data_IF_530106593142
#
_entry.id   IF_530106593142
#
_cell.length_a   1.000
_cell.length_b   1.000
_cell.length_c   1.000
_cell.angle_alpha   90.00
_cell.angle_beta   90.00
_cell.angle_gamma   90.00
#
_symmetry.space_group_name_H-M   'P 1'
#
loop_
_entity.id
_entity.type
_entity.pdbx_description
1 polymer ?
#
# COMPACT_ATOMS: atom_id res chain seq x y z
N UNK A 1 -0.21 -17.05 -6.68
CA UNK A 1 0.98 -17.26 -8.12
C UNK A 1 0.81 -16.64 -9.30
N UNK A 2 1.44 -16.36 -9.54
CA UNK A 2 1.40 -16.07 -11.27
C UNK A 2 2.40 -16.35 -11.96
N UNK A 3 2.15 -16.72 -13.34
CA UNK A 3 3.02 -17.05 -14.04
C UNK A 3 4.33 -15.88 -14.61
N UNK A 4 4.38 -14.66 -14.28
CA UNK A 4 4.84 -13.52 -14.95
C UNK A 4 4.70 -12.51 -14.02
N UNK A 5 5.51 -11.90 -14.05
CA UNK A 5 5.27 -10.35 -13.10
C UNK A 5 4.77 -9.14 -14.30
N UNK A 6 4.70 -8.96 -15.34
CA UNK A 6 4.22 -8.16 -16.48
C UNK A 6 4.10 -8.74 -17.83
N UNK A 7 3.41 -8.31 -18.37
CA UNK A 7 2.31 -8.99 -19.56
C UNK A 7 2.41 -7.75 -20.24
N UNK A 8 2.18 -8.58 -21.44
CA UNK A 8 1.93 -7.64 -22.73
C UNK A 8 0.44 -7.80 -23.42
N UNK A 9 -0.08 -6.62 -23.96
CA UNK A 9 -1.51 -7.52 -25.08
C UNK A 9 -1.82 -8.56 -25.58
N UNK A 10 -2.31 -9.21 -25.43
CA UNK A 10 -2.65 -10.35 -26.43
C UNK A 10 -1.84 -11.66 -25.70
N UNK A 11 -1.28 -11.75 -24.30
CA UNK A 11 -0.71 -12.36 -24.12
C UNK A 11 -1.82 -12.92 -22.85
N UNK A 12 -1.65 -14.32 -22.31
CA UNK A 12 -2.75 -15.02 -21.51
C UNK A 12 -2.03 -15.12 -19.80
N UNK A 13 -2.34 -14.33 -19.04
CA UNK A 13 -1.97 -14.13 -17.39
C UNK A 13 -2.48 -15.46 -16.63
N UNK A 14 -1.63 -16.04 -16.77
CA UNK A 14 -1.62 -17.54 -15.71
C UNK A 14 -1.40 -17.26 -14.33
N UNK A 15 -2.34 -18.18 -13.72
CA UNK A 15 -2.66 -17.80 -12.06
C UNK A 15 -2.60 -19.53 -11.44
N UNK A 16 -2.19 -19.01 -10.02
CA UNK A 16 -2.75 -20.43 -8.81
C UNK A 16 -2.84 -19.88 -7.98
N UNK A 17 -4.58 -19.82 -7.58
CA UNK A 17 -4.61 -19.95 -6.25
C UNK A 17 -4.75 -20.59 -4.65
N UNK A 18 -4.34 -20.29 -3.62
CA UNK A 18 -4.48 -21.05 -2.91
C UNK A 18 -5.39 -20.20 -1.34
N UNK A 19 -6.23 -21.11 -1.19
CA UNK A 19 -6.94 -20.16 0.16
C UNK A 19 -6.13 -20.81 1.31
N UNK A 20 -5.96 -20.41 2.11
CA UNK A 20 -5.15 -20.79 3.90
C UNK A 20 -5.57 -20.20 5.11
N UNK A 21 -5.47 -20.45 5.93
CA UNK A 21 -6.03 -19.56 7.34
C UNK A 21 -4.95 -18.69 7.36
N UNK A 22 -5.03 -17.48 7.76
CA UNK A 22 -3.95 -16.52 7.96
C UNK A 22 -3.28 -17.08 8.83
N UNK A 23 -3.46 -17.52 10.09
CA UNK A 23 -2.32 -17.96 10.99
C UNK A 23 -1.90 -18.91 11.12
N UNK A 24 -1.86 -20.01 9.94
CA UNK A 24 -1.22 -21.52 10.09
C UNK A 24 -1.28 -21.54 8.59
N UNK A 25 -1.07 -20.81 7.54
CA UNK A 25 -0.98 -21.42 6.16
C UNK A 25 -1.72 -22.61 5.75
N UNK A 26 -2.08 -23.29 6.63
CA UNK A 26 -2.98 -24.69 6.42
C UNK A 26 -4.31 -24.17 5.53
N UNK A 27 -4.54 -25.21 4.48
CA UNK A 27 -5.56 -25.15 3.38
C UNK A 27 -7.01 -24.76 4.13
N UNK A 28 -7.42 -23.79 3.63
CA UNK A 28 -8.74 -23.52 3.89
C UNK A 28 -10.12 -24.02 3.32
N UNK A 29 -10.48 -24.42 3.73
CA UNK A 29 -11.94 -24.84 2.98
C UNK A 29 -13.37 -24.70 3.17
N UNK A 30 -13.25 -23.48 3.84
CA UNK A 30 -14.53 -22.80 4.26
C UNK A 30 -15.39 -22.33 3.36
N UNK A 31 -14.35 -22.06 1.78
CA UNK A 31 -15.12 -21.61 0.74
C UNK A 31 -15.14 -23.03 -0.33
N UNK A 32 -16.24 -22.79 -1.35
CA UNK A 32 -15.86 -23.48 -2.48
C UNK A 32 -15.79 -22.98 -3.78
N UNK A 33 -15.75 -21.18 -3.33
CA UNK A 33 -15.68 -20.43 -5.13
C UNK A 33 -14.69 -18.94 -4.63
N UNK A 34 -13.51 -19.29 -5.54
CA UNK A 34 -13.04 -17.78 -5.36
C UNK A 34 -12.99 -17.22 -6.86
N UNK A 35 -13.83 -16.04 -6.16
CA UNK A 35 -14.15 -14.80 -7.26
C UNK A 35 -12.69 -14.04 -7.65
N UNK A 36 -11.95 -14.35 -8.69
CA UNK A 36 -10.87 -13.17 -9.45
C UNK A 36 -11.45 -12.38 -10.39
N UNK A 37 -10.92 -10.85 -10.36
CA UNK A 37 -11.72 -9.68 -11.48
C UNK A 37 -10.41 -9.49 -11.39
N UNK A 38 -10.28 -8.59 -12.41
CA UNK A 38 -9.43 -8.06 -13.44
C UNK A 38 -9.56 -6.83 -13.56
N UNK A 39 -9.12 -5.64 -12.67
CA UNK A 39 -9.18 -4.82 -12.77
C UNK A 39 -8.40 -3.18 -13.44
N UNK A 40 -8.85 -2.45 -14.67
CA UNK A 40 -8.03 -1.20 -15.18
C UNK A 40 -7.76 -0.21 -14.31
N UNK A 41 -6.41 0.20 -14.90
CA UNK A 41 -6.25 1.27 -14.29
C UNK A 41 -6.97 2.60 -14.08
N UNK A 42 -7.84 2.50 -14.19
CA UNK A 42 -9.22 3.53 -14.12
C UNK A 42 -10.25 3.62 -12.75
N UNK A 43 -9.77 1.61 -12.38
CA UNK A 43 -10.42 1.38 -11.23
C UNK A 43 -11.68 0.16 -11.69
N UNK A 44 -12.63 0.15 -13.17
CA UNK A 44 -13.38 -0.21 -13.03
C UNK A 44 -12.83 -2.14 -13.42
N UNK A 45 -13.91 -3.15 -13.39
CA UNK A 45 -13.65 -4.23 -13.30
C UNK A 45 -13.68 -4.54 -15.15
N UNK A 46 -12.55 -5.39 -15.87
CA UNK A 46 -12.58 -5.56 -17.15
C UNK A 46 -13.64 -7.08 -17.24
N UNK A 47 -13.20 -7.94 -16.53
CA UNK A 47 -14.03 -9.43 -16.20
C UNK A 47 -13.69 -9.89 -14.73
N UNK A 48 -14.43 -10.33 -14.69
CA UNK A 48 -14.64 -11.29 -13.18
C UNK A 48 -15.04 -12.64 -13.43
N UNK A 49 -14.00 -13.73 -12.96
CA UNK A 49 -14.22 -15.02 -13.35
C UNK A 49 -14.53 -15.50 -11.93
N UNK A 50 -14.98 -16.76 -11.88
CA UNK A 50 -15.13 -17.53 -10.61
C UNK A 50 -14.77 -19.05 -10.98
N UNK A 51 -14.00 -19.57 -9.57
CA UNK A 51 -13.09 -20.61 -9.85
C UNK A 51 -13.95 -21.41 -8.76
N UNK A 52 -14.05 -22.55 -9.02
CA UNK A 52 -14.10 -23.84 -7.44
C UNK A 52 -12.84 -24.28 -7.22
N UNK A 53 -12.79 -24.25 -5.66
CA UNK A 53 -12.04 -24.62 -5.14
C UNK A 53 -11.76 -26.10 -5.16
N UNK A 54 -10.62 -26.49 -5.03
CA UNK A 54 -10.27 -28.19 -4.71
C UNK A 54 -10.60 -28.17 -3.40
N UNK A 55 -10.76 -29.89 -2.65
CA UNK A 55 -10.60 -30.21 -1.14
C UNK A 55 -8.88 -29.36 -0.68
N UNK A 56 -8.22 -29.42 -1.43
CA UNK A 56 -7.19 -28.21 -0.55
C UNK A 56 -7.11 -26.98 -0.89
N UNK A 57 -8.41 -26.51 -1.32
CA UNK A 57 -8.54 -24.89 -1.06
C UNK A 57 -8.07 -24.32 -2.09
N UNK A 58 -7.51 -24.87 -3.50
CA UNK A 58 -6.69 -24.56 -4.97
C UNK A 58 -7.77 -24.39 -5.77
N UNK A 59 -7.40 -23.25 -6.82
CA UNK A 59 -7.86 -23.34 -7.87
C UNK A 59 -6.40 -22.59 -8.76
N UNK A 60 -6.95 -23.26 -10.43
CA UNK A 60 -6.19 -22.48 -11.51
C UNK A 60 -7.18 -21.78 -12.09
N UNK A 61 -6.52 -20.59 -12.95
CA UNK A 61 -7.34 -19.93 -13.71
C UNK A 61 -6.17 -18.82 -14.88
N UNK A 62 -7.16 -18.38 -15.58
CA UNK A 62 -6.16 -17.07 -16.63
C UNK A 62 -6.99 -16.15 -16.78
N UNK A 63 -6.47 -14.98 -17.46
CA UNK A 63 -7.28 -13.68 -18.28
C UNK A 63 -6.33 -13.70 -19.69
N UNK A 64 -7.19 -13.71 -21.05
CA UNK A 64 -6.32 -13.52 -21.70
C UNK A 64 -6.86 -11.58 -21.57
N UNK A 65 -5.34 -10.93 -22.03
CA UNK A 65 -5.11 -9.68 -22.42
C UNK A 65 -5.00 -9.27 -23.58
N UNK A 66 -5.99 -9.18 -23.68
CA UNK A 66 -6.81 -9.11 -24.87
C UNK A 66 -6.35 -7.56 -25.57
N UNK A 67 -5.71 -7.18 -27.10
CA UNK A 67 -5.38 -5.96 -27.80
C UNK A 67 -7.12 -4.78 -27.53
N UNK A 68 -7.81 -5.69 -27.19
CA UNK A 68 -8.54 -4.54 -27.17
C UNK A 68 -8.71 -3.75 -26.04
N UNK A 69 -8.24 -4.26 -24.41
CA UNK A 69 -7.59 -3.49 -23.56
C UNK A 69 -6.73 -2.53 -23.38
N UNK A 70 -6.28 -1.76 -22.84
CA UNK A 70 -5.63 -0.76 -22.64
C UNK A 70 -3.98 -0.53 -22.35
N UNK A 71 -2.89 -0.36 -22.84
CA UNK A 71 -2.05 -0.90 -22.18
C UNK A 71 -1.96 0.33 -20.69
N UNK A 72 -1.18 -0.66 -19.44
CA UNK A 72 -1.48 -0.01 -18.32
C UNK A 72 -0.76 -1.01 -16.82
N UNK A 73 -1.35 -0.27 -15.78
CA UNK A 73 -1.46 -0.77 -14.73
C UNK A 73 -2.55 -2.08 -13.81
N UNK A 74 -2.86 -3.02 -14.36
CA UNK A 74 -3.44 -3.73 -13.68
C UNK A 74 -3.84 -4.70 -12.87
N UNK A 75 -4.86 -4.18 -11.74
CA UNK A 75 -5.14 -5.13 -10.89
C UNK A 75 -5.96 -5.87 -10.44
N UNK A 76 -5.07 -7.47 -10.29
CA UNK A 76 -5.99 -8.56 -9.76
C UNK A 76 -6.50 -8.48 -8.90
N UNK A 77 -7.82 -8.88 -8.65
CA UNK A 77 -8.46 -8.61 -7.04
C UNK A 77 -8.93 -10.46 -7.00
N UNK A 78 -8.49 -10.91 -5.68
CA UNK A 78 -9.09 -12.57 -5.47
C UNK A 78 -10.09 -12.56 -4.41
N UNK A 79 -10.88 -13.11 -3.65
CA UNK A 79 -11.27 -13.33 -2.93
C UNK A 79 -12.68 -14.32 -2.88
N UNK A 80 -13.00 -14.65 -1.31
CA UNK A 80 -13.99 -15.48 -1.29
C UNK A 80 -15.59 -14.99 -0.83
N UNK A 81 -16.08 -14.99 -0.71
CA UNK A 81 -17.44 -14.51 -0.10
C UNK A 81 -17.62 -14.28 1.41
N UNK A 82 -16.89 -15.26 2.13
CA UNK A 82 -16.62 -15.26 3.62
C UNK A 82 -15.36 -14.30 3.76
N UNK A 83 -14.36 -14.11 2.68
CA UNK A 83 -13.19 -12.57 3.32
C UNK A 83 -14.08 -11.40 3.39
N UNK A 84 -15.31 -11.17 2.61
CA UNK A 84 -16.00 -9.86 2.37
C UNK A 84 -16.68 -9.63 3.62
N UNK A 85 -16.38 -10.41 4.81
CA UNK A 85 -16.75 -9.95 6.14
C UNK A 85 -16.21 -9.65 7.15
N UNK A 86 -14.55 -9.17 6.40
CA UNK A 86 -13.61 -8.71 7.16
C UNK A 86 -12.86 -7.36 6.37
N UNK A 87 -13.79 -6.64 5.35
CA UNK A 87 -13.32 -5.63 5.01
C UNK A 87 -12.15 -5.67 3.71
N UNK A 88 -12.01 -5.05 3.30
CA UNK A 88 -11.00 -5.08 1.94
C UNK A 88 -9.64 -5.30 2.25
N UNK A 89 -9.44 -5.02 3.20
CA UNK A 89 -8.07 -5.35 3.69
C UNK A 89 -7.98 -7.30 3.48
N UNK A 90 -9.28 -7.96 3.72
CA UNK A 90 -9.24 -9.16 3.90
C UNK A 90 -8.72 -9.99 2.13
N UNK A 91 -9.47 -8.86 1.28
CA UNK A 91 -9.27 -8.95 -0.70
C UNK A 91 -7.53 -8.99 -0.60
N UNK A 92 -7.38 -10.08 -1.16
CA UNK A 92 -5.72 -10.19 -2.33
C UNK A 92 -5.92 -9.55 -3.25
N UNK A 93 -5.00 -8.31 -3.10
CA UNK A 93 -4.80 -7.55 -4.59
C UNK A 93 -3.21 -7.50 -4.97
N UNK A 94 -3.35 -7.93 -6.62
CA UNK A 94 -1.72 -7.67 -6.95
C UNK A 94 -1.70 -6.54 -8.56
N UNK A 95 -0.92 -5.79 -8.64
CA UNK A 95 -0.87 -5.12 -9.83
C UNK A 95 0.29 -5.29 -10.29
N UNK A 96 -0.25 -4.85 -11.59
CA UNK A 96 1.05 -5.84 -13.08
C UNK A 96 0.63 -4.92 -14.10
N UNK A 97 2.05 -4.53 -14.25
CA UNK A 97 2.61 -3.47 -15.75
C UNK A 97 1.84 -4.77 -17.04
N UNK A 98 1.14 -4.10 -18.01
CA UNK A 98 0.41 -4.82 -18.82
C UNK A 98 0.99 -3.67 -20.47
N UNK A 99 1.75 -4.29 -21.33
CA UNK A 99 2.53 -3.40 -21.96
C UNK A 99 2.08 -3.46 -23.30
N UNK A 100 2.04 -2.65 -24.31
CA UNK A 100 1.79 -2.90 -25.73
C UNK A 100 3.15 -2.85 -26.62
N UNK A 101 2.91 -4.63 -27.30
CA UNK A 101 3.74 -4.85 -27.84
C UNK A 101 4.45 -3.91 -29.62
N UNK A 102 3.23 -3.75 -29.54
CA UNK A 102 3.57 -2.50 -30.76
C UNK A 102 3.84 -1.35 -30.46
N UNK A 103 3.55 -0.53 -29.61
CA UNK A 103 4.27 0.80 -29.81
C UNK A 103 5.29 1.75 -28.74
N UNK A 104 5.57 0.78 -28.22
CA UNK A 104 6.46 0.53 -26.84
C UNK A 104 6.18 1.87 -26.33
N UNK A 105 4.82 2.53 -26.47
CA UNK A 105 4.72 3.97 -26.30
C UNK A 105 3.71 3.93 -25.06
N UNK A 106 3.90 4.60 -24.29
CA UNK A 106 2.73 5.35 -23.20
C UNK A 106 1.81 6.42 -23.99
N UNK A 107 0.81 5.23 -24.00
CA UNK A 107 -0.97 6.48 -24.10
C UNK A 107 -0.86 7.80 -23.40
N UNK A 108 -1.20 8.86 -23.74
CA UNK A 108 -1.74 9.70 -22.89
C UNK A 108 -3.05 9.14 -22.38
N UNK A 109 -3.15 9.35 -20.98
CA UNK A 109 -4.60 9.03 -20.54
C UNK A 109 -5.69 9.54 -21.53
N UNK A 110 -5.82 10.75 -22.45
CA UNK A 110 -6.86 10.78 -23.27
C UNK A 110 -6.58 9.55 -24.50
N UNK A 111 -5.15 9.61 -25.23
CA UNK A 111 -5.53 8.36 -25.77
C UNK A 111 -5.93 6.82 -25.19
N UNK A 112 -6.52 6.85 -24.41
CA UNK A 112 -6.56 5.27 -23.68
C UNK A 112 -8.30 5.48 -23.82
N UNK A 113 -8.71 6.93 -23.09
CA UNK A 113 -10.24 7.22 -23.30
C UNK A 113 -10.48 7.42 -24.15
N UNK A 114 -10.24 7.98 -25.64
CA UNK A 114 -10.43 7.75 -26.94
C UNK A 114 -10.82 6.71 -27.69
N UNK A 115 -9.85 5.63 -27.24
CA UNK A 115 -9.73 4.45 -27.75
C UNK A 115 -11.09 3.51 -27.56
N UNK A 116 -11.49 3.69 -26.02
CA UNK A 116 -12.47 3.30 -25.15
C UNK A 116 -13.52 3.46 -25.71
N UNK A 117 -14.45 1.96 -26.39
CA UNK A 117 -15.93 2.14 -26.62
C UNK A 117 -16.34 1.92 -24.46
N UNK A 118 -15.79 2.18 -23.72
CA UNK A 118 -15.82 2.33 -22.40
C UNK A 118 -17.26 2.41 -21.95
N UNK A 119 -17.46 1.66 -20.68
CA UNK A 119 -18.82 2.25 -20.28
C UNK A 119 -18.79 3.04 -18.96
N UNK A 120 -17.33 3.55 -19.33
CA UNK A 120 -17.18 4.74 -18.01
C UNK A 120 -18.05 5.54 -18.23
N UNK A 121 -19.00 6.62 -17.33
CA UNK A 121 -19.62 7.64 -16.94
C UNK A 121 -18.94 8.70 -16.95
N UNK A 122 -20.08 9.67 -18.06
CA UNK A 122 -19.30 10.63 -18.43
C UNK A 122 -19.02 11.67 -17.14
N UNK A 123 -19.26 11.45 -16.51
CA UNK A 123 -19.25 12.12 -14.42
C UNK A 123 -17.31 11.06 -14.57
N UNK A 124 -16.93 9.99 -14.36
CA UNK A 124 -15.72 9.13 -14.33
C UNK A 124 -15.17 9.76 -15.35
N UNK A 125 -15.33 9.84 -16.64
CA UNK A 125 -14.25 10.58 -17.64
C UNK A 125 -14.08 12.00 -17.09
N UNK A 126 -14.90 12.69 -17.03
CA UNK A 126 -14.64 14.18 -16.75
C UNK A 126 -13.68 14.49 -15.20
N UNK A 127 -13.60 13.22 -14.20
CA UNK A 127 -13.02 13.01 -13.61
C UNK A 127 -11.76 12.79 -13.33
N UNK A 128 -11.84 11.59 -14.17
CA UNK A 128 -10.30 11.09 -14.91
C UNK A 128 -9.21 11.84 -15.77
N UNK A 129 -10.23 12.67 -16.16
CA UNK A 129 -9.41 13.81 -17.37
C UNK A 129 -9.07 15.10 -16.36
N UNK A 130 -9.64 14.93 -15.34
CA UNK A 130 -8.75 16.07 -14.55
C UNK A 130 -7.80 15.48 -13.67
N UNK A 131 -8.16 14.47 -13.27
CA UNK A 131 -6.56 13.69 -12.27
C UNK A 131 -5.36 13.31 -12.88
N UNK A 132 -4.56 14.08 -13.44
CA UNK A 132 -3.14 13.65 -13.95
C UNK A 132 -2.25 12.76 -12.81
N UNK A 133 -2.17 13.10 -11.52
CA UNK A 133 -1.64 12.12 -10.58
C UNK A 133 -2.99 11.85 -9.55
N UNK A 134 -1.99 10.92 -8.86
CA UNK A 134 -2.21 10.22 -7.58
C UNK A 134 -1.24 10.86 -6.77
N UNK A 135 -1.45 10.88 -5.27
CA UNK A 135 -0.63 10.94 -4.51
C UNK A 135 -1.31 10.42 -2.86
N UNK A 136 -0.93 9.07 -2.62
CA UNK A 136 -1.44 8.56 -1.60
C UNK A 136 -0.33 8.84 -0.02
N UNK A 137 -0.58 9.07 1.19
CA UNK A 137 0.19 9.24 1.84
C UNK A 137 -0.01 7.84 3.25
N UNK A 138 0.86 7.57 3.33
CA UNK A 138 0.68 6.70 4.37
C UNK A 138 1.64 7.31 5.79
N UNK A 139 0.88 7.56 6.66
CA UNK A 139 1.81 7.77 8.03
C UNK A 139 2.02 6.19 9.06
N UNK A 140 3.18 6.61 9.40
CA UNK A 140 3.35 5.36 10.11
C UNK A 140 2.93 5.28 11.34
N UNK A 141 2.17 3.85 11.34
CA UNK A 141 1.33 3.88 12.50
C UNK A 141 -0.42 4.29 12.30
N UNK A 142 -0.69 4.38 11.21
CA UNK A 142 -1.61 4.77 10.54
C UNK A 142 -2.17 5.93 10.31
N UNK A 143 -2.05 6.90 11.53
CA UNK A 143 -2.37 8.26 11.91
C UNK A 143 -1.32 9.52 11.73
N UNK A 144 -1.79 10.82 11.64
CA UNK A 144 -0.98 11.92 12.21
C UNK A 144 -1.15 12.17 13.52
N UNK A 145 -0.58 12.35 14.51
CA UNK A 145 -1.16 12.92 15.93
C UNK A 145 -0.16 14.01 15.73
N UNK A 146 -0.80 15.21 16.45
CA UNK A 146 -0.48 16.25 17.22
C UNK A 146 0.46 16.57 17.94
N UNK A 147 1.82 16.84 17.78
CA UNK A 147 3.25 16.97 18.39
C UNK A 147 3.97 15.85 18.44
N UNK A 148 3.32 14.68 18.15
CA UNK A 148 4.22 13.09 17.43
C UNK A 148 5.09 13.21 16.32
N UNK A 149 6.31 13.13 16.44
CA UNK A 149 7.31 13.01 14.80
C UNK A 149 6.40 11.81 14.71
N UNK A 150 6.67 11.92 13.03
CA UNK A 150 6.00 10.71 12.34
C UNK A 150 6.72 10.40 10.95
N UNK A 151 6.87 9.76 10.58
CA UNK A 151 7.47 9.39 9.33
C UNK A 151 6.33 9.13 8.24
N UNK A 152 6.20 9.82 6.99
CA UNK A 152 5.24 9.12 6.29
C UNK A 152 5.42 9.15 4.93
N UNK A 153 5.30 7.85 4.45
CA UNK A 153 5.26 7.50 3.53
C UNK A 153 4.18 7.45 2.21
N UNK A 154 4.91 7.87 1.11
CA UNK A 154 3.70 8.64 0.07
C UNK A 154 3.99 7.18 -1.08
N UNK A 155 3.09 7.80 -2.44
CA UNK A 155 3.50 7.17 -3.55
C UNK A 155 2.57 7.96 -4.40
N UNK A 156 3.84 8.16 -5.27
CA UNK A 156 3.10 9.85 -7.02
C UNK A 156 2.92 8.71 -7.42
N UNK A 157 1.94 8.53 -8.45
CA UNK A 157 1.28 7.71 -10.14
C UNK A 157 0.78 8.85 -10.41
N UNK A 158 0.79 8.59 -11.85
CA UNK A 158 0.04 8.98 -13.02
C UNK A 158 -1.07 8.30 -13.19
N UNK A 159 -2.20 8.86 -13.06
CA UNK A 159 -3.63 8.80 -13.03
C UNK A 159 -3.49 7.31 -13.95
N UNK A 160 -2.99 6.45 -15.03
CA UNK A 160 -2.54 5.21 -15.17
C UNK A 160 -2.33 4.26 -14.73
N UNK A 161 -1.56 4.46 -13.26
CA UNK A 161 -0.65 3.96 -12.21
C UNK A 161 0.65 3.95 -12.73
N UNK A 162 1.36 4.78 -13.52
CA UNK A 162 2.32 5.03 -14.08
C UNK A 162 3.47 5.67 -12.68
N UNK A 163 4.27 5.14 -12.21
CA UNK A 163 5.14 5.23 -11.24
C UNK A 163 5.55 6.87 -11.36
N UNK A 164 6.12 8.01 -10.99
CA UNK A 164 6.08 9.21 -11.48
C UNK A 164 7.44 9.63 -10.26
N UNK A 165 8.93 10.81 -10.94
CA UNK A 165 9.51 10.72 -10.43
C UNK A 165 9.62 12.44 -10.08
N UNK A 166 8.61 13.18 -9.84
CA UNK A 166 8.08 14.43 -9.59
C UNK A 166 8.65 15.15 -8.21
N UNK A 167 9.54 15.87 -8.04
CA UNK A 167 9.54 16.35 -6.45
C UNK A 167 7.91 16.82 -6.02
N UNK A 168 7.89 16.62 -4.56
CA UNK A 168 6.70 16.99 -3.86
C UNK A 168 6.63 17.67 -3.05
N UNK A 169 6.73 19.17 -2.71
CA UNK A 169 6.15 19.64 -1.57
C UNK A 169 4.84 19.84 -0.96
N UNK A 170 5.45 19.89 0.58
CA UNK A 170 4.84 19.51 1.65
C UNK A 170 4.56 21.32 2.47
N UNK A 171 3.32 21.58 2.26
CA UNK A 171 2.82 22.76 2.74
C UNK A 171 2.68 22.51 4.53
N UNK A 172 2.95 23.60 5.01
CA UNK A 172 2.05 23.80 6.68
C UNK A 172 1.26 25.35 6.40
N UNK A 173 0.13 24.99 6.04
CA UNK A 173 -1.01 26.23 5.41
C UNK A 173 -0.41 26.50 4.24
N UNK A 174 -0.20 28.21 4.36
CA UNK A 174 0.93 28.91 2.99
C UNK A 174 2.39 28.91 3.46
N UNK A 175 3.21 28.21 4.05
CA UNK A 175 4.45 27.89 3.89
C UNK A 175 4.89 27.03 3.57
N UNK A 176 5.74 26.70 3.19
CA UNK A 176 6.38 25.32 2.62
C UNK A 176 7.23 25.42 3.49
N UNK A 177 7.05 23.55 4.04
CA UNK A 177 7.61 23.13 5.26
C UNK A 177 9.01 22.42 4.66
N UNK A 178 8.73 21.30 3.57
CA UNK A 178 9.64 20.44 3.10
C UNK A 178 9.57 19.94 1.42
N UNK A 179 10.71 19.93 1.19
CA UNK A 179 10.79 18.95 -0.34
C UNK A 179 11.42 17.57 -0.61
N UNK A 180 10.57 16.47 -1.05
CA UNK A 180 11.31 15.47 -1.20
C UNK A 180 10.89 14.92 -2.51
N UNK A 181 11.30 13.83 -2.94
CA UNK A 181 10.90 13.28 -4.09
C UNK A 181 10.99 12.05 -4.34
N UNK A 182 10.42 10.98 -5.13
CA UNK A 182 10.45 9.50 -4.68
C UNK A 182 11.87 8.47 -5.29
N UNK A 183 12.02 7.63 -4.15
CA UNK A 183 13.13 7.56 -4.38
C UNK A 183 13.31 5.75 -5.35
N UNK A 184 11.95 5.38 -4.65
CA UNK A 184 11.72 3.84 -5.78
C UNK A 184 10.61 3.92 -6.38
N UNK A 185 10.70 3.79 -8.03
CA UNK A 185 8.73 3.84 -8.31
C UNK A 185 7.87 4.17 -7.85
N UNK A 186 8.07 5.77 -8.09
CA UNK A 186 6.61 6.50 -7.53
C UNK A 186 7.04 7.02 -5.76
N UNK A 187 7.51 5.70 -5.11
CA UNK A 187 7.51 5.35 -3.40
C UNK A 187 8.72 7.07 -2.72
N UNK A 188 8.27 7.50 -1.69
CA UNK A 188 9.41 7.83 -1.04
C UNK A 188 8.65 8.26 0.31
N UNK A 189 9.95 8.91 1.04
CA UNK A 189 9.44 9.27 2.30
C UNK A 189 10.01 10.77 2.78
N UNK A 190 9.13 10.88 4.15
CA UNK A 190 9.27 12.13 4.57
C UNK A 190 9.18 12.06 6.00
N UNK A 191 10.17 12.99 6.73
CA UNK A 191 9.65 13.11 8.11
C UNK A 191 9.37 14.29 8.56
N UNK A 192 8.23 14.70 9.10
CA UNK A 192 7.76 16.01 10.38
C UNK A 192 7.07 15.26 11.58
N UNK A 193 7.00 16.23 12.27
CA UNK A 193 6.43 16.87 13.63
C UNK A 193 4.99 17.42 13.21
N UNK A 194 3.85 16.90 13.25
CA UNK A 194 2.62 18.11 13.04
C UNK A 194 2.15 18.55 13.74
N UNK A 195 1.81 20.02 13.84
CA UNK A 195 1.89 21.20 15.05
C UNK A 195 0.00 21.78 15.38
N UNK A 196 -0.23 21.39 16.61
CA UNK A 196 -1.67 21.71 16.58
C UNK A 196 -2.29 22.90 16.22
N UNK A 197 -3.51 22.15 15.15
CA UNK A 197 -4.77 22.89 14.45
C UNK A 197 -4.41 23.93 12.91
N UNK A 198 -2.85 23.13 12.52
CA UNK A 198 -2.62 23.35 11.23
C UNK A 198 -3.40 22.28 10.36
N UNK A 199 -3.14 22.78 9.35
CA UNK A 199 -3.07 21.91 7.61
C UNK A 199 -2.14 21.93 6.96
N UNK A 200 -2.01 20.36 6.57
CA UNK A 200 -1.03 20.07 5.79
C UNK A 200 -1.38 19.57 4.16
N UNK A 201 -0.68 20.22 3.31
CA UNK A 201 -1.20 19.59 1.90
C UNK A 201 0.42 19.68 1.02
N UNK A 202 0.27 19.04 0.03
CA UNK A 202 1.37 18.48 -1.15
C UNK A 202 0.96 19.21 -2.41
N UNK A 203 2.03 19.54 -3.25
CA UNK A 203 1.75 20.02 -4.21
C UNK A 203 2.96 19.36 -5.06
N UNK A 204 2.48 18.92 -6.29
CA UNK A 204 3.44 18.78 -7.22
C UNK A 204 3.45 19.40 -8.39
N UNK A 205 4.13 20.25 -8.83
CA UNK A 205 4.58 20.92 -10.17
C UNK A 205 4.96 20.03 -11.73
N UNK A 206 4.39 20.12 -12.29
CA UNK A 206 4.26 19.78 -13.68
C UNK A 206 4.20 20.64 -15.04
N UNK A 207 4.52 20.10 -16.14
CA UNK A 207 4.43 20.82 -17.35
C UNK A 207 3.68 20.11 -18.22
N UNK A 208 2.30 20.87 -18.43
CA UNK A 208 1.30 20.85 -19.18
C UNK A 208 1.62 21.22 -20.85
N UNK A 209 1.64 20.06 -21.57
CA UNK A 209 2.04 20.70 -23.22
C UNK A 209 0.40 20.39 -23.82
N UNK A 210 0.22 21.91 -24.55
CA UNK A 210 -1.20 21.94 -25.25
C UNK A 210 -1.34 21.60 -26.70
N UNK A 211 -2.08 20.89 -27.06
CA UNK A 211 -2.19 20.96 -29.37
C UNK A 211 -1.79 21.71 -29.81
N UNK A 212 -0.89 22.61 -29.32
CA UNK A 212 -0.45 23.75 -30.49
C UNK A 212 1.75 23.52 -30.07
N UNK A 213 1.71 22.59 -28.75
CA UNK A 213 3.24 22.89 -28.43
C UNK A 213 3.33 23.63 -27.48
N UNK A 214 2.51 24.71 -26.73
CA UNK A 214 2.75 25.80 -26.04
C UNK A 214 2.80 24.77 -23.94
N UNK A 215 4.10 25.16 -23.73
CA UNK A 215 4.19 24.92 -22.28
C UNK A 215 3.58 25.64 -21.36
N UNK A 216 2.77 24.94 -20.32
CA UNK A 216 2.30 25.90 -18.79
C UNK A 216 2.71 25.17 -18.18
N UNK A 217 3.50 25.46 -16.78
CA UNK A 217 3.40 25.24 -15.29
C UNK A 217 2.38 25.07 -15.22
N UNK A 218 2.14 23.87 -14.20
CA UNK A 218 0.92 23.58 -13.56
C UNK A 218 1.40 23.34 -12.25
N UNK A 219 -0.09 22.96 -11.05
CA UNK A 219 0.26 22.84 -9.51
C UNK A 219 -1.02 22.19 -9.11
N UNK A 220 -0.65 20.77 -8.88
CA UNK A 220 -1.64 19.76 -8.44
C UNK A 220 -1.66 19.80 -7.33
N UNK A 221 -2.92 19.53 -6.47
CA UNK A 221 -2.99 20.10 -4.88
C UNK A 221 -3.30 18.99 -4.46
N UNK A 222 -2.75 18.16 -2.82
CA UNK A 222 -3.57 17.14 -2.61
C UNK A 222 -3.50 17.38 -1.30
N UNK A 223 -4.50 17.04 -0.15
CA UNK A 223 -4.38 16.70 1.17
C UNK A 223 -3.80 15.93 1.73
N UNK A 224 -3.22 16.35 3.01
CA UNK A 224 -2.64 14.98 3.66
C UNK A 224 -3.72 14.41 4.60
N UNK A 225 -3.28 13.41 5.40
CA UNK A 225 -4.19 12.93 6.33
C UNK A 225 -4.51 13.90 7.22
N UNK A 226 -5.51 13.85 7.84
CA UNK A 226 -5.99 14.97 8.89
C UNK A 226 -5.44 14.45 10.08
N UNK A 227 -4.90 15.70 10.95
CA UNK A 227 -4.32 15.31 12.48
C UNK A 227 -5.03 15.23 12.96
N UNK A 228 -4.80 14.03 13.70
CA UNK A 228 -5.31 14.04 15.69
C UNK A 228 -5.22 14.42 16.37
N UNK A 229 -6.03 15.02 17.33
CA UNK A 229 -5.22 15.74 18.33
C UNK A 229 -5.08 14.75 19.57
N UNK A 230 -5.14 13.42 19.92
CA UNK A 230 -4.67 12.88 20.78
C UNK A 230 -4.84 11.54 19.83
N UNK A 231 -3.54 10.90 20.61
CA UNK A 231 -3.24 9.40 19.65
C UNK A 231 -1.72 8.88 20.27
N UNK A 232 -1.97 8.10 19.73
CA UNK A 232 -0.99 6.87 19.62
C UNK A 232 0.14 7.07 18.06
N UNK A 233 1.49 7.56 18.26
CA UNK A 233 2.39 7.09 16.99
C UNK A 233 3.32 6.03 17.79
N UNK A 234 3.78 5.64 16.46
CA UNK A 234 4.82 4.16 15.99
C UNK A 234 5.45 4.18 15.18
N UNK A 235 7.04 4.12 15.39
CA UNK A 235 8.25 4.49 14.46
C UNK A 235 8.57 2.79 15.00
N UNK A 236 9.26 2.36 13.91
CA UNK A 236 10.11 0.97 13.82
C UNK A 236 11.55 1.44 13.33
N UNK A 237 12.64 0.93 14.06
CA UNK A 237 13.93 1.52 12.99
C UNK A 237 14.62 -0.16 13.34
N UNK A 238 15.11 -0.33 12.32
CA UNK A 238 15.92 -1.41 12.22
C UNK A 238 17.77 -1.00 12.66
N UNK A 239 17.74 -1.63 13.20
CA UNK A 239 19.81 -1.93 13.30
C UNK A 239 20.25 -2.81 13.24
N UNK A 240 21.44 -3.37 13.14
CA UNK A 240 22.34 -4.09 12.49
C UNK A 240 21.34 -5.85 13.46
N UNK A 241 21.40 -5.74 14.25
CA UNK A 241 20.94 -6.72 15.22
C UNK A 241 19.54 -7.02 15.77
N UNK A 242 18.80 -5.86 15.49
CA UNK A 242 18.24 -5.32 16.73
C UNK A 242 17.23 -4.54 15.74
N UNK A 243 15.57 -4.68 16.53
CA UNK A 243 14.62 -3.76 16.10
C UNK A 243 14.47 -2.78 16.94
N UNK A 244 14.35 -1.50 16.74
CA UNK A 244 13.84 -0.43 17.99
C UNK A 244 12.51 -0.11 17.49
N UNK A 245 11.89 -0.13 18.56
CA UNK A 245 10.20 0.31 18.14
C UNK A 245 9.87 1.05 19.03
N UNK A 246 9.67 2.55 18.45
CA UNK A 246 9.46 3.83 19.37
C UNK A 246 8.02 3.58 19.81
N UNK A 247 7.36 4.04 20.87
CA UNK A 247 5.93 4.32 20.77
C UNK A 247 5.38 5.66 21.52
N UNK A 248 5.02 6.06 20.81
CA UNK A 248 5.27 7.52 21.67
C UNK A 248 2.80 8.01 21.49
N UNK A 249 2.49 8.61 22.66
CA UNK A 249 1.37 9.32 22.95
C UNK A 249 1.31 10.56 23.84
N UNK A 250 -0.02 11.04 23.15
CA UNK A 250 -0.06 12.40 24.01
C UNK A 250 -1.57 12.24 24.36
N UNK A 251 -2.15 11.09 24.67
CA UNK A 251 -3.35 10.80 25.38
C UNK A 251 -3.54 11.67 26.85
N UNK A 252 -4.38 12.74 26.64
CA UNK A 252 -4.23 13.56 28.41
C UNK A 252 -4.77 12.51 28.70
N UNK A 253 -6.01 11.89 29.12
CA UNK A 253 -6.60 10.89 30.29
C UNK A 253 -5.41 9.91 30.35
N UNK A 254 -5.40 9.63 31.76
CA UNK A 254 -4.58 7.51 31.69
C UNK A 254 -5.17 6.77 31.74
N UNK A 255 -5.30 6.32 30.27
CA UNK A 255 -5.78 4.80 30.34
C UNK A 255 -4.92 3.79 30.18
N UNK A 256 -5.15 2.49 30.50
CA UNK A 256 -4.03 1.57 30.20
C UNK A 256 -4.16 1.23 28.64
N UNK A 257 -2.81 1.06 27.73
CA UNK A 257 -2.64 0.63 27.07
C UNK A 257 -1.83 -0.85 27.06
N UNK A 258 -2.04 -1.64 25.63
CA UNK A 258 -1.28 -2.60 25.57
C UNK A 258 -0.55 -2.71 24.30
N UNK A 259 0.93 -2.98 24.15
CA UNK A 259 1.68 -2.82 22.99
C UNK A 259 1.58 -5.08 22.22
N UNK A 260 1.38 -4.79 21.24
CA UNK A 260 1.85 -6.70 21.01
C UNK A 260 2.39 -6.87 19.47
N UNK A 261 3.56 -7.71 19.45
CA UNK A 261 3.83 -8.46 18.09
C UNK A 261 3.41 -9.48 18.03
N UNK A 262 2.44 -9.59 16.78
CA UNK A 262 2.31 -10.54 16.19
C UNK A 262 2.97 -10.79 14.79
N UNK A 263 3.11 -12.37 14.64
CA UNK A 263 4.07 -12.96 13.15
C UNK A 263 2.71 -14.38 12.89
N UNK A 264 2.25 -13.95 12.04
CA UNK A 264 1.47 -15.24 11.42
C UNK A 264 0.14 -15.53 12.20
N UNK A 265 -0.65 -14.39 12.78
CA UNK A 265 -1.61 -14.20 13.77
C UNK A 265 -1.40 -15.15 15.15
N UNK A 266 0.13 -15.32 14.99
CA UNK A 266 0.32 -15.40 16.78
C UNK A 266 1.22 -14.57 17.34
N UNK A 267 1.00 -14.49 18.62
CA UNK A 267 1.31 -13.46 19.29
C UNK A 267 2.90 -13.53 19.81
N UNK A 268 3.88 -12.75 19.26
CA UNK A 268 5.23 -13.33 19.97
C UNK A 268 5.54 -12.32 21.40
N UNK A 269 5.33 -10.93 21.59
CA UNK A 269 5.14 -10.20 22.40
C UNK A 269 4.04 -9.23 22.80
N UNK A 270 3.41 -9.42 24.40
CA UNK A 270 2.85 -8.26 24.81
C UNK A 270 3.40 -8.27 25.71
N UNK A 271 3.06 -6.39 26.01
CA UNK A 271 3.44 -5.57 27.48
C UNK A 271 2.16 -4.73 27.77
N UNK A 272 2.28 -4.58 28.54
CA UNK A 272 1.09 -3.68 28.96
C UNK A 272 1.69 -2.28 29.64
N UNK A 273 1.12 -1.17 29.15
CA UNK A 273 2.10 0.08 29.78
C UNK A 273 0.69 1.20 30.12
N UNK A 274 0.88 2.56 30.53
CA UNK A 274 -0.07 3.13 31.11
C UNK A 274 0.37 4.49 29.82
N UNK A 275 -1.23 5.32 29.49
CA UNK A 275 -0.88 6.26 28.40
C UNK A 275 0.20 7.59 29.38
N UNK A 276 -0.30 7.45 30.53
CA UNK A 276 0.76 8.50 31.53
C UNK A 276 2.44 8.23 31.10
N UNK A 277 2.55 7.26 30.61
CA UNK A 277 4.20 6.97 29.88
C UNK A 277 4.22 7.54 28.26
N UNK A 278 4.59 9.26 28.11
CA UNK A 278 4.29 9.30 27.00
C UNK A 278 5.23 9.23 26.12
N UNK A 279 6.57 8.04 26.45
CA UNK A 279 7.21 7.59 25.71
C UNK A 279 7.51 5.94 26.07
N UNK A 280 7.38 5.01 25.02
CA UNK A 280 7.61 3.75 25.28
C UNK A 280 9.13 3.36 24.21
N UNK A 281 9.93 2.77 24.48
CA UNK A 281 11.00 2.43 23.74
C UNK A 281 11.18 0.72 24.03
N UNK A 282 11.10 -0.13 23.00
CA UNK A 282 11.30 -1.25 23.33
C UNK A 282 12.65 -1.79 22.41
N UNK A 283 13.24 -2.50 22.84
CA UNK A 283 14.41 -2.79 21.82
C UNK A 283 14.37 -5.05 21.73
N UNK A 284 14.60 -5.29 20.58
CA UNK A 284 14.18 -6.56 20.33
C UNK A 284 15.36 -6.79 19.60
N UNK A 285 15.86 -7.97 19.59
CA UNK A 285 17.17 -8.99 19.01
C UNK A 285 16.07 -9.00 17.76
N UNK A 286 16.67 -9.48 16.56
CA UNK A 286 16.64 -10.03 15.14
C UNK A 286 16.38 -11.50 15.54
N UNK A 287 16.58 -12.24 16.17
CA UNK A 287 17.13 -13.49 16.27
C UNK A 287 15.94 -13.94 17.22
N UNK A 288 15.12 -13.08 18.22
CA UNK A 288 13.88 -13.12 18.86
C UNK A 288 12.65 -13.44 18.65
N UNK A 289 12.63 -12.79 16.94
CA UNK A 289 11.61 -12.96 16.37
C UNK A 289 11.48 -13.95 14.92
N UNK A 290 10.48 -14.52 14.84
CA UNK A 290 10.26 -15.57 13.90
C UNK A 290 10.28 -14.49 12.36
N UNK A 291 10.90 -15.11 11.37
CA UNK A 291 11.62 -14.24 10.02
C UNK A 291 9.70 -14.34 9.21
N UNK A 292 9.90 -13.52 8.71
CA UNK A 292 8.50 -12.76 8.01
C UNK A 292 8.18 -11.53 8.38
N UNK A 293 7.03 -11.48 8.35
CA UNK A 293 6.15 -9.72 8.20
C UNK A 293 5.55 -10.33 10.15
N UNK A 294 6.33 -9.20 10.68
CA UNK A 294 6.09 -9.11 12.10
C UNK A 294 4.92 -7.85 11.84
N UNK A 295 4.22 -7.60 13.06
CA UNK A 295 2.96 -6.61 13.17
C UNK A 295 2.88 -6.50 14.22
N UNK A 296 3.83 -4.86 14.87
CA UNK A 296 3.27 -4.34 15.86
C UNK A 296 1.66 -3.68 15.98
N UNK A 297 1.19 -3.80 17.45
CA UNK A 297 -0.15 -2.94 17.22
C UNK A 297 -0.17 -2.61 18.47
N UNK A 298 -0.60 -1.45 18.87
CA UNK A 298 -0.99 -0.83 20.13
C UNK A 298 -2.08 -0.41 20.34
N UNK A 299 -2.70 -0.98 21.16
CA UNK A 299 -4.15 -0.85 21.55
C UNK A 299 -4.67 -0.47 22.98
N UNK A 300 -5.95 0.28 23.08
CA UNK A 300 -6.40 0.48 24.69
C UNK A 300 -6.99 -0.88 25.08
N UNK A 301 -7.94 -0.67 26.03
CA UNK A 301 -8.99 -0.88 26.82
C UNK A 301 -10.06 -1.88 25.57
N UNK A 302 -10.37 -2.90 25.92
CA UNK A 302 -11.59 -4.01 24.89
C UNK A 302 -10.61 -4.04 23.81
N UNK A 303 -9.56 -3.90 23.14
CA UNK A 303 -9.27 -4.45 22.33
C UNK A 303 -9.07 -3.70 21.04
N UNK A 304 -9.35 -2.10 20.97
CA UNK A 304 -9.32 -0.94 20.09
C UNK A 304 -8.02 -0.97 19.93
N UNK A 305 -7.67 -0.98 18.45
CA UNK A 305 -6.39 -0.80 17.98
C UNK A 305 -6.18 0.80 17.65
N UNK A 306 -5.16 1.43 18.14
CA UNK A 306 -4.57 2.49 18.28
C UNK A 306 -3.93 3.32 17.49
N UNK A 307 -3.15 1.75 17.00
CA UNK A 307 -1.60 2.21 15.95
C UNK A 307 -0.92 1.16 15.55
N UNK A 308 -1.09 0.77 14.08
CA UNK A 308 -0.36 -0.14 13.66
C UNK A 308 0.77 -0.04 13.09
N UNK A 309 2.06 -0.88 12.56
CA UNK A 309 2.97 -1.13 11.94
C UNK A 309 3.37 -2.33 11.62
N UNK A 310 3.81 -2.51 10.71
CA UNK A 310 4.19 -4.18 9.69
C UNK A 310 6.21 -3.32 9.86
N UNK A 311 6.63 -4.49 9.59
CA UNK A 311 7.60 -4.67 9.70
C UNK A 311 8.63 -6.21 9.56
N UNK A 312 9.49 -6.63 8.79
CA UNK A 312 9.87 -7.35 8.03
C UNK A 312 11.21 -7.93 8.87
N UNK A 313 11.30 -9.11 9.31
CA UNK A 313 12.32 -9.63 9.83
C UNK A 313 12.61 -10.58 8.72
N UNK A 314 14.00 -10.19 8.69
CA UNK A 314 15.30 -11.30 7.75
C UNK A 314 15.96 -11.88 8.85
N UNK A 315 16.20 -13.10 8.89
CA UNK A 315 17.41 -13.82 9.53
C UNK A 315 18.57 -13.64 8.40
N UNK A 316 19.99 -13.55 8.43
CA UNK A 316 20.79 -14.16 7.52
C UNK A 316 20.77 -15.55 7.47
N UNK A 317 20.29 -15.72 5.91
CA UNK A 317 20.57 -16.88 5.72
C UNK A 317 22.10 -17.40 5.22
N UNK A 318 22.75 -18.71 5.79
CA UNK A 318 24.00 -18.20 5.73
C UNK A 318 23.80 -19.04 4.20
N UNK A 319 25.06 -17.81 3.19
CA UNK A 319 24.49 -18.22 1.95
C UNK A 319 25.16 -20.13 1.67
N UNK A 320 24.59 -20.46 0.50
CA UNK A 320 25.21 -21.86 -0.17
C UNK A 320 26.68 -21.88 -0.17
N UNK A 321 27.58 -20.93 -0.61
CA UNK A 321 29.05 -20.25 -0.74
C UNK A 321 30.12 -20.19 0.74
N UNK A 322 29.19 -20.05 1.52
CA UNK A 322 30.15 -20.48 2.85
C UNK A 322 29.97 -21.66 3.22
N UNK A 323 29.41 -22.61 2.76
CA UNK A 323 29.70 -23.89 3.07
C UNK A 323 30.81 -24.52 2.40
N UNK A 324 31.03 -24.03 1.55
CA UNK A 324 32.20 -24.89 0.71
C UNK A 324 33.53 -24.68 1.33
N UNK A 325 33.85 -24.32 2.63
CA UNK A 325 35.04 -24.29 3.62
C UNK A 325 34.97 -25.42 4.43
N UNK A 326 34.80 -26.69 4.56
CA UNK A 326 34.92 -28.00 5.58
C UNK A 326 35.26 -29.39 4.40
#
# INVERSE_FOLDING_TARGET
HFDNTAYYLGETMWFKAYTTFGTNDRPSTLSKVLYVELVAPEGYVVETKKYKLDDKGCCSGEFDLKESILSGYYTVRAYTRYMLNWGDEAIFARTFPVYDAVSGGHYEIKDMLDRRRSPLLAEDRQQVDKMKYRLDFYPEGGHLIEEIPCVVAYELLRHDGKPMKDSITIFEDKRPLLRTAPEHNGKGTFHFTPRKGVQYRAEVKYVETNEHGRTKEQIAQFALPVVEREGVGIAVREEADSFILDIRNNIENEISLGCAILNKGRMQLYEPFSSGMAHKTIILHRDSLPEGVCRLVVFANQDIPLAERQFFVRHDCVHPDDLQGV
#
